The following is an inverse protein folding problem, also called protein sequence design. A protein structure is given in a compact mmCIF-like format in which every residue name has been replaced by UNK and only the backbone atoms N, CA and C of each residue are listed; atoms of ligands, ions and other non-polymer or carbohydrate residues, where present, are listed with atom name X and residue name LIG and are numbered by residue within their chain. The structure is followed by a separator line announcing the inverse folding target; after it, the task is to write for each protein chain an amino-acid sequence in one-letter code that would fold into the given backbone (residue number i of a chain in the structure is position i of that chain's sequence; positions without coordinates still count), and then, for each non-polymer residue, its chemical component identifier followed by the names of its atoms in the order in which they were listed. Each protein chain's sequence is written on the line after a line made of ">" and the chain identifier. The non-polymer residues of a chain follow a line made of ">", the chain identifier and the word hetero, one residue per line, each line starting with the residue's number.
data_IF_831393519283
#
_entry.id   IF_831393519283
#
_cell.length_a   1.000
_cell.length_b   1.000
_cell.length_c   1.000
_cell.angle_alpha   90.00
_cell.angle_beta   90.00
_cell.angle_gamma   90.00
#
_symmetry.space_group_name_H-M   'P 1'
#
loop_
_entity.id
_entity.type
_entity.pdbx_description
1 polymer ?
#
# COMPACT_ATOMS: atom_id res chain seq x y z
N UNK A 1 -61.01 2.45 13.92
CA UNK A 1 -59.72 3.22 13.18
C UNK A 1 -58.84 2.36 12.78
N UNK A 2 -58.39 2.61 12.11
CA UNK A 2 -57.56 1.57 11.66
C UNK A 2 -55.39 2.15 11.11
N UNK A 3 -54.76 2.28 12.26
CA UNK A 3 -53.49 2.28 12.06
C UNK A 3 -53.11 2.08 10.81
N UNK A 4 -52.39 3.07 9.98
CA UNK A 4 -51.72 2.65 8.96
C UNK A 4 -50.29 3.20 9.48
N UNK A 5 -49.25 2.62 9.57
CA UNK A 5 -47.74 3.22 9.92
C UNK A 5 -47.35 3.68 8.31
N UNK A 6 -47.41 4.80 8.00
CA UNK A 6 -46.20 5.46 6.57
C UNK A 6 -45.13 5.29 7.40
N UNK A 7 -44.51 4.10 6.07
CA UNK A 7 -42.80 4.52 6.70
C UNK A 7 -42.41 5.01 5.96
N UNK A 8 -41.86 6.15 7.24
CA UNK A 8 -40.83 7.45 7.31
C UNK A 8 -39.85 6.96 6.48
N UNK A 9 -39.68 6.37 5.17
CA UNK A 9 -38.53 6.10 4.97
C UNK A 9 -37.12 7.11 4.72
N UNK A 10 -37.40 8.28 4.95
CA UNK A 10 -36.90 9.65 5.60
C UNK A 10 -36.11 9.95 5.94
N UNK A 11 -36.07 9.26 7.57
CA UNK A 11 -35.26 9.36 8.62
C UNK A 11 -33.79 9.02 8.98
N UNK A 12 -33.03 8.97 7.36
CA UNK A 12 -31.14 8.84 7.55
C UNK A 12 -31.16 10.19 8.44
N UNK A 13 -31.05 9.73 9.14
CA UNK A 13 -30.19 10.84 10.39
C UNK A 13 -28.90 11.29 9.65
N UNK A 14 -28.36 12.24 8.74
CA UNK A 14 -26.83 12.70 8.49
C UNK A 14 -25.84 12.31 9.31
N UNK A 15 -25.26 11.69 9.41
CA UNK A 15 -23.85 11.35 10.90
C UNK A 15 -23.96 12.67 11.08
N UNK A 16 -23.62 13.61 12.23
CA UNK A 16 -23.21 15.06 12.13
C UNK A 16 -21.89 15.17 11.28
N UNK A 17 -21.27 16.24 10.63
CA UNK A 17 -19.98 15.97 10.00
C UNK A 17 -19.05 16.17 10.90
N UNK A 18 -18.25 15.09 11.19
CA UNK A 18 -17.14 15.02 12.07
C UNK A 18 -15.94 15.60 11.83
N UNK A 19 -15.62 16.66 11.61
CA UNK A 19 -14.32 17.52 11.53
C UNK A 19 -13.42 16.49 11.45
N UNK A 20 -13.63 15.38 12.06
CA UNK A 20 -12.25 14.38 12.01
C UNK A 20 -12.55 13.54 10.51
N UNK A 21 -13.45 13.28 10.47
CA UNK A 21 -14.26 12.60 9.56
C UNK A 21 -13.32 13.49 7.95
N UNK A 22 -13.87 14.70 7.93
CA UNK A 22 -13.80 15.65 7.04
C UNK A 22 -11.94 15.69 6.51
N UNK A 23 -11.24 15.97 7.87
CA UNK A 23 -10.13 15.80 8.03
C UNK A 23 -9.25 14.34 7.52
N UNK A 24 -9.88 13.82 7.47
CA UNK A 24 -9.82 11.74 7.25
C UNK A 24 -9.99 11.66 5.59
N UNK A 25 -10.81 12.52 4.72
CA UNK A 25 -11.72 12.59 3.54
C UNK A 25 -10.74 13.60 3.08
N UNK A 26 -10.50 14.75 3.41
CA UNK A 26 -9.20 15.47 2.68
C UNK A 26 -7.33 14.31 2.58
N UNK A 27 -7.32 14.35 3.35
CA UNK A 27 -5.98 13.57 3.62
C UNK A 27 -6.03 12.37 2.66
N UNK A 28 -6.99 11.95 2.10
CA UNK A 28 -7.12 10.63 0.99
C UNK A 28 -6.90 11.03 -0.35
N UNK A 29 -7.08 12.98 -0.27
CA UNK A 29 -6.70 13.51 -1.92
C UNK A 29 -5.69 13.11 -2.10
N UNK A 30 -5.34 12.17 -3.15
CA UNK A 30 -4.43 12.02 -3.76
C UNK A 30 -3.44 13.32 -4.84
N UNK A 31 -2.50 13.68 -4.25
CA UNK A 31 -1.69 14.16 -6.08
C UNK A 31 -1.60 13.57 -7.37
N UNK A 32 -1.39 14.66 -8.41
CA UNK A 32 -1.46 13.77 -9.69
C UNK A 32 -0.48 12.95 -9.58
N UNK A 33 0.44 13.31 -8.83
CA UNK A 33 1.97 12.69 -8.76
C UNK A 33 1.50 11.07 -8.03
N UNK A 34 1.30 10.92 -6.87
CA UNK A 34 1.16 10.21 -6.17
C UNK A 34 -0.14 9.07 -6.80
N UNK A 35 -1.18 9.99 -7.56
CA UNK A 35 -1.87 8.78 -8.54
C UNK A 35 -1.52 8.00 -9.71
N UNK A 36 0.13 9.16 -10.35
CA UNK A 36 0.95 7.84 -11.00
C UNK A 36 1.71 6.63 -10.96
N UNK A 37 1.86 7.50 -9.15
CA UNK A 37 2.92 6.04 -8.85
C UNK A 37 1.59 4.98 -8.38
N UNK A 38 1.07 5.17 -7.67
CA UNK A 38 -0.55 4.47 -7.08
C UNK A 38 -0.81 3.52 -8.23
N UNK A 39 -0.80 3.89 -9.58
CA UNK A 39 -1.24 3.40 -10.72
C UNK A 39 0.10 2.11 -10.91
N UNK A 40 1.65 2.97 -11.27
CA UNK A 40 2.78 1.62 -10.49
C UNK A 40 2.58 0.47 -10.33
N UNK A 41 2.25 1.15 -8.75
CA UNK A 41 2.66 0.17 -7.61
C UNK A 41 1.04 -0.98 -8.07
N UNK A 42 0.16 -0.44 -8.22
CA UNK A 42 -1.21 -1.37 -8.95
C UNK A 42 -0.69 -2.72 -9.71
N UNK A 43 0.05 -1.90 -10.66
CA UNK A 43 1.03 -2.83 -11.92
C UNK A 43 1.66 -3.69 -11.45
N UNK A 44 2.49 -3.05 -10.53
CA UNK A 44 3.60 -3.98 -10.19
C UNK A 44 2.93 -5.31 -9.50
N UNK A 45 1.91 -5.06 -8.07
CA UNK A 45 1.50 -5.57 -7.21
C UNK A 45 0.45 -6.99 -8.05
N UNK A 46 -0.67 -6.29 -8.88
CA UNK A 46 -1.09 -7.40 -9.99
C UNK A 46 0.19 -8.49 -10.94
N UNK A 47 1.19 -7.44 -11.30
CA UNK A 47 2.58 -8.95 -12.21
C UNK A 47 3.00 -9.75 -11.21
N UNK A 48 3.27 -9.13 -9.97
CA UNK A 48 3.92 -10.14 -9.26
C UNK A 48 2.66 -11.15 -8.24
N UNK A 49 1.60 -10.93 -8.49
CA UNK A 49 0.97 -12.24 -8.00
C UNK A 49 0.57 -13.34 -9.49
N UNK A 50 1.52 -12.97 -10.32
CA UNK A 50 2.10 -14.19 -11.71
C UNK A 50 2.88 -14.89 -11.28
N UNK A 51 4.30 -14.61 -10.62
CA UNK A 51 5.48 -14.98 -10.30
C UNK A 51 5.49 -15.57 -9.40
N UNK A 52 5.92 -17.19 -9.06
CA UNK A 52 6.21 -18.11 -8.15
C UNK A 52 6.24 -17.67 -6.77
N UNK A 53 5.95 -18.03 -6.00
CA UNK A 53 6.40 -17.96 -4.24
C UNK A 53 7.61 -18.33 -3.98
N UNK A 54 8.31 -17.01 -4.33
CA UNK A 54 9.81 -17.34 -3.44
C UNK A 54 10.14 -17.39 -2.01
N UNK A 55 10.59 -17.87 -1.38
CA UNK A 55 11.32 -17.77 -0.16
C UNK A 55 11.89 -16.70 -0.16
N UNK A 56 11.02 -15.28 1.01
CA UNK A 56 11.23 -13.96 1.09
C UNK A 56 13.50 -13.95 1.40
N UNK A 57 13.22 -14.51 2.17
CA UNK A 57 15.14 -14.30 2.84
C UNK A 57 15.93 -14.62 1.72
N UNK A 58 15.44 -15.64 0.84
CA UNK A 58 16.86 -16.35 -0.32
C UNK A 58 16.77 -14.96 -1.49
N UNK A 59 15.46 -14.51 -1.90
CA UNK A 59 14.77 -13.29 -2.87
C UNK A 59 16.00 -12.15 -2.21
N UNK A 60 16.06 -11.83 -0.84
CA UNK A 60 16.85 -10.52 -0.63
C UNK A 60 18.13 -11.01 -0.61
N UNK A 61 18.59 -12.31 -0.30
CA UNK A 61 20.20 -12.43 -0.74
C UNK A 61 20.73 -12.49 -1.89
N UNK A 62 19.98 -12.64 -2.90
CA UNK A 62 19.82 -12.49 -4.64
C UNK A 62 19.88 -11.34 -4.92
N UNK A 63 18.95 -10.54 -4.53
CA UNK A 63 18.86 -9.29 -4.70
C UNK A 63 20.24 -8.04 -3.78
N UNK A 64 20.78 -8.40 -3.42
CA UNK A 64 21.22 -8.11 -2.17
C UNK A 64 22.74 -8.21 -2.88
N UNK A 65 23.05 -9.32 -3.13
CA UNK A 65 24.17 -9.34 -3.94
C UNK A 65 24.09 -8.53 -5.45
N UNK A 66 23.15 -8.29 -5.79
CA UNK A 66 23.00 -7.17 -7.42
C UNK A 66 22.27 -6.02 -7.43
N UNK A 67 23.07 -5.00 -7.49
CA UNK A 67 23.53 -3.87 -7.26
C UNK A 67 22.19 -3.08 -8.34
N UNK A 68 22.46 -3.56 -9.61
CA UNK A 68 21.61 -3.35 -10.83
C UNK A 68 20.29 -4.00 -11.18
N UNK A 69 19.89 -5.08 -10.16
CA UNK A 69 18.70 -5.60 -10.16
C UNK A 69 17.73 -4.75 -10.20
N UNK A 70 16.66 -4.98 -11.27
CA UNK A 70 15.40 -4.46 -11.77
C UNK A 70 13.84 -4.01 -10.72
N UNK A 71 13.67 -3.32 -11.27
CA UNK A 71 12.21 -2.69 -10.37
C UNK A 71 11.39 -3.96 -10.25
N UNK A 72 11.20 -4.35 -11.29
CA UNK A 72 10.58 -5.95 -10.86
C UNK A 72 10.54 -6.97 -10.30
N UNK A 73 12.17 -7.21 -10.27
CA UNK A 73 12.90 -8.09 -9.20
C UNK A 73 12.52 -7.88 -8.01
N UNK A 74 12.64 -6.12 -7.14
CA UNK A 74 12.36 -5.72 -6.16
C UNK A 74 10.87 -6.13 -5.89
N UNK A 75 9.80 -5.40 -6.70
CA UNK A 75 8.66 -4.86 -6.05
C UNK A 75 8.03 -6.55 -5.80
N UNK A 76 8.50 -7.74 -7.02
CA UNK A 76 7.78 -9.17 -6.95
C UNK A 76 8.26 -9.49 -5.95
N UNK A 77 9.37 -9.58 -5.35
CA UNK A 77 9.83 -9.66 -3.93
C UNK A 77 9.40 -9.27 -2.81
N UNK A 78 8.93 -7.88 -3.38
CA UNK A 78 8.14 -7.05 -1.92
C UNK A 78 6.70 -7.26 -1.93
N UNK A 79 5.94 -7.59 -3.34
CA UNK A 79 4.62 -7.99 -2.91
C UNK A 79 4.61 -9.23 -2.68
N UNK A 80 5.22 -10.22 -2.77
CA UNK A 80 4.88 -11.83 -2.69
C UNK A 80 5.23 -11.78 -0.85
N UNK A 81 6.47 -10.99 -0.57
CA UNK A 81 7.00 -10.90 0.98
C UNK A 81 5.47 -10.45 1.78
N UNK A 82 4.98 -9.59 1.32
CA UNK A 82 3.78 -8.64 1.99
C UNK A 82 2.56 -10.01 2.26
N UNK A 83 2.12 -10.80 0.66
CA UNK A 83 1.09 -11.95 0.87
C UNK A 83 1.62 -12.92 2.30
N UNK A 84 2.88 -13.12 2.28
CA UNK A 84 3.39 -13.99 3.40
C UNK A 84 3.13 -13.69 4.58
N UNK A 85 3.85 -12.16 4.92
CA UNK A 85 4.52 -11.83 5.91
C UNK A 85 3.33 -10.50 6.60
N UNK A 86 2.54 -10.02 5.90
CA UNK A 86 1.43 -8.64 6.67
C UNK A 86 1.00 -9.86 7.71
N UNK A 87 0.62 -8.36 8.59
CA UNK A 87 0.01 -9.19 9.67
C UNK A 87 -2.13 -9.05 9.69
N UNK A 88 -2.43 -8.43 8.60
CA UNK A 88 -3.54 -8.23 7.78
C UNK A 88 -3.76 -8.97 6.28
N UNK A 89 -4.49 -9.01 5.97
CA UNK A 89 -4.51 -9.45 4.45
C UNK A 89 -4.26 -8.09 3.86
N UNK A 90 -4.29 -8.21 2.88
CA UNK A 90 -3.74 -6.63 1.60
C UNK A 90 -4.58 -6.15 1.03
N UNK A 91 -5.15 -5.31 0.55
CA UNK A 91 -6.50 -5.00 -0.30
C UNK A 91 -5.50 -3.87 -1.37
N UNK A 92 -5.52 -4.36 -2.00
CA UNK A 92 -4.91 -3.53 -3.30
C UNK A 92 -5.86 -3.45 -4.08
N UNK A 93 -6.49 -2.50 -4.72
CA UNK A 93 -7.17 -2.07 -6.43
C UNK A 93 -6.81 -2.46 -7.53
N UNK A 94 -7.46 -2.95 -8.38
CA UNK A 94 -7.23 -2.85 -9.64
C UNK A 94 -6.72 -2.01 -10.25
N UNK A 95 -5.34 -1.63 -11.64
CA UNK A 95 -5.07 -0.31 -12.04
C UNK A 95 -6.50 0.29 -12.90
N UNK A 96 -6.20 1.56 -12.48
CA UNK A 96 -7.44 2.11 -13.15
C UNK A 96 -8.48 2.37 -11.88
N UNK A 97 -8.65 1.66 -10.98
CA UNK A 97 -9.89 1.72 -9.81
C UNK A 97 -9.84 3.57 -9.31
N UNK A 98 -10.73 4.06 -9.58
CA UNK A 98 -11.14 5.20 -9.07
C UNK A 98 -10.89 5.39 -7.13
N UNK A 99 -11.13 4.68 -6.49
CA UNK A 99 -10.70 4.69 -4.98
C UNK A 99 -10.12 4.13 -4.51
N UNK A 100 -9.42 4.40 -3.48
CA UNK A 100 -7.96 3.89 -2.95
C UNK A 100 -8.49 3.68 -1.37
N UNK A 101 -7.89 2.01 -1.40
CA UNK A 101 -7.86 1.72 -0.44
C UNK A 101 -7.15 2.41 0.97
N UNK A 102 -6.94 1.49 2.21
CA UNK A 102 -6.17 2.29 3.36
C UNK A 102 -4.24 1.60 3.27
N UNK A 103 -4.97 0.48 2.78
CA UNK A 103 -3.41 -0.06 2.11
C UNK A 103 -2.66 0.33 1.54
N UNK A 104 -3.16 0.84 -0.11
CA UNK A 104 -2.44 1.65 -0.88
C UNK A 104 -2.65 3.43 -0.35
N UNK A 105 -2.80 3.79 0.84
CA UNK A 105 -2.65 4.98 1.50
C UNK A 105 -1.09 4.63 2.03
N UNK A 106 -1.09 3.55 2.71
CA UNK A 106 -0.11 2.99 3.66
C UNK A 106 1.32 3.03 2.52
N UNK A 107 1.11 2.04 1.41
CA UNK A 107 2.19 2.06 0.66
C UNK A 107 2.81 3.41 0.01
N UNK A 108 1.78 4.35 -0.41
CA UNK A 108 2.08 5.62 -0.82
C UNK A 108 3.06 6.49 0.25
N UNK A 109 2.02 6.01 1.48
CA UNK A 109 3.13 6.94 2.44
C UNK A 109 4.38 6.60 3.04
N UNK A 110 4.77 4.81 2.83
CA UNK A 110 5.68 4.16 2.65
C UNK A 110 6.76 4.71 1.50
N UNK A 111 6.50 4.92 0.30
CA UNK A 111 6.92 5.62 -0.62
C UNK A 111 7.84 6.99 -0.62
N UNK A 112 6.59 7.87 0.31
CA UNK A 112 7.08 8.91 0.13
C UNK A 112 8.26 9.19 1.35
N UNK A 113 7.75 8.34 2.16
CA UNK A 113 9.05 8.02 3.90
C UNK A 113 10.19 7.74 3.24
N UNK A 114 10.52 6.45 2.11
CA UNK A 114 11.89 6.67 1.85
C UNK A 114 12.15 7.45 0.71
N UNK A 115 11.50 8.55 0.16
CA UNK A 115 12.00 9.38 -0.87
C UNK A 115 12.40 10.64 -0.21
N UNK A 116 11.80 11.09 0.61
CA UNK A 116 12.33 12.06 1.66
C UNK A 116 12.96 11.79 2.66
N UNK A 117 13.71 10.33 2.67
CA UNK A 117 14.85 9.93 3.82
C UNK A 117 14.53 9.55 5.31
N UNK A 118 13.60 9.97 5.07
CA UNK A 118 12.67 9.35 6.92
C UNK A 118 12.53 7.99 6.85
N UNK A 119 14.10 7.28 7.22
CA UNK A 119 14.00 5.31 7.44
C UNK A 119 13.20 5.52 8.93
N UNK A 120 13.08 6.56 9.91
CA UNK A 120 12.53 6.02 11.30
C UNK A 120 11.18 6.03 11.17
N UNK A 121 10.19 6.84 9.90
CA UNK A 121 9.14 7.04 9.80
C UNK A 121 9.00 5.50 9.24
N UNK A 122 9.55 5.32 7.58
CA UNK A 122 9.35 4.18 6.77
C UNK A 122 9.37 2.59 7.61
N UNK A 123 10.22 2.65 8.62
CA UNK A 123 10.33 1.57 9.93
C UNK A 123 9.17 1.28 10.59
N UNK A 124 8.47 2.36 11.34
CA UNK A 124 7.54 2.61 11.71
C UNK A 124 6.20 2.27 10.80
N UNK A 125 6.32 2.20 10.03
CA UNK A 125 5.05 1.74 8.91
C UNK A 125 5.50 0.78 8.54
N UNK A 126 6.27 0.22 8.20
CA UNK A 126 6.83 -1.40 7.90
C UNK A 126 6.33 -1.86 9.23
N UNK A 127 6.57 -1.45 10.50
CA UNK A 127 5.95 -2.32 11.97
C UNK A 127 5.00 -2.56 11.95
N UNK A 128 4.17 -1.50 11.55
CA UNK A 128 2.74 -1.69 11.76
C UNK A 128 1.89 -2.98 10.83
N UNK A 129 2.44 -2.65 9.37
CA UNK A 129 1.93 -3.80 8.78
C UNK A 129 2.62 -5.37 8.37
N UNK A 130 4.11 -5.53 8.96
CA UNK A 130 4.45 -6.90 8.87
C UNK A 130 4.60 -7.94 9.96
N UNK A 131 5.21 -8.48 9.73
CA UNK A 131 5.55 -9.31 11.27
C UNK A 131 6.93 -9.32 11.45
N UNK A 132 6.97 -9.36 13.05
CA UNK A 132 8.04 -9.17 13.51
C UNK A 132 9.60 -9.38 12.35
N UNK A 133 9.29 -10.64 12.43
CA UNK A 133 10.70 -11.66 12.11
C UNK A 133 11.06 -11.04 10.36
N UNK A 134 9.98 -10.61 9.73
CA UNK A 134 10.08 -10.19 7.94
C UNK A 134 10.47 -8.84 8.16
N UNK A 135 10.49 -8.11 8.77
CA UNK A 135 10.63 -6.04 8.90
C UNK A 135 11.91 -5.77 8.53
N UNK A 136 13.00 -6.29 8.62
CA UNK A 136 14.00 -6.30 8.13
C UNK A 136 14.44 -6.23 6.81
N UNK A 137 13.56 -7.25 5.96
CA UNK A 137 13.76 -7.54 4.57
C UNK A 137 12.59 -6.85 4.24
N UNK A 138 11.77 -6.62 4.63
CA UNK A 138 10.46 -5.58 4.27
C UNK A 138 11.20 -4.35 4.09
N UNK A 139 11.88 -4.24 5.25
CA UNK A 139 12.79 -2.25 4.68
C UNK A 139 13.38 -2.20 3.71
N UNK A 140 14.24 -3.32 3.44
CA UNK A 140 15.68 -3.91 2.44
C UNK A 140 14.43 -3.91 1.13
N UNK A 141 13.58 -4.45 1.23
CA UNK A 141 12.84 -4.85 -0.32
C UNK A 141 11.99 -2.88 -0.87
N UNK A 142 11.50 -2.75 0.35
CA UNK A 142 10.36 -1.32 -0.12
C UNK A 142 11.82 -0.45 -0.71
N UNK A 143 12.71 -0.09 0.23
CA UNK A 143 13.89 0.73 -0.09
C UNK A 143 14.49 0.36 -1.63
N UNK A 144 14.45 -0.39 -1.59
CA UNK A 144 14.90 -0.69 -3.05
C UNK A 144 14.31 -0.65 -4.14
N UNK A 145 12.97 -0.81 -3.62
CA UNK A 145 11.97 -0.62 -4.98
C UNK A 145 11.64 0.59 -5.43
N UNK A 146 11.65 1.36 -3.82
CA UNK A 146 11.47 2.79 -4.20
C UNK A 146 12.40 3.47 -4.68
N UNK A 147 13.70 3.19 -5.04
CA UNK A 147 14.94 3.48 -5.52
C UNK A 147 15.21 3.22 -6.81
N UNK A 148 14.25 1.72 -7.33
CA UNK A 148 14.19 1.66 -8.79
C UNK A 148 13.21 2.05 -9.31
N UNK A 149 11.97 2.39 -8.47
CA UNK A 149 10.62 3.02 -9.13
C UNK A 149 11.61 4.42 -9.61
N UNK A 150 11.94 4.97 -8.78
CA UNK A 150 12.55 6.56 -9.12
C UNK A 150 13.50 6.76 -10.55
N UNK A 151 13.98 5.51 -10.61
CA UNK A 151 15.09 5.33 -11.40
C UNK A 151 14.02 4.73 -12.89
N UNK A 152 13.48 4.64 -13.07
CA UNK A 152 12.56 4.32 -13.89
C UNK A 152 11.34 5.50 -14.61
N UNK A 153 11.54 6.29 -13.59
CA UNK A 153 10.49 7.55 -13.85
C UNK A 153 11.27 8.55 -14.86
#
# INVERSE_FOLDING_TARGET
>A
MRFHPERDETRVLAFPRCPTAERVAAARELSPEQRLDLERLRWLALRSQLAPKSDLERACYVLAGQPTASLDRYATAFFRGLCDQATSEMTVYRPGAAEVSDDECWLLRLVGAWRTGQEAAAGALVSWRVRPPARRWMRFLSHGMVRALDAAA
#
